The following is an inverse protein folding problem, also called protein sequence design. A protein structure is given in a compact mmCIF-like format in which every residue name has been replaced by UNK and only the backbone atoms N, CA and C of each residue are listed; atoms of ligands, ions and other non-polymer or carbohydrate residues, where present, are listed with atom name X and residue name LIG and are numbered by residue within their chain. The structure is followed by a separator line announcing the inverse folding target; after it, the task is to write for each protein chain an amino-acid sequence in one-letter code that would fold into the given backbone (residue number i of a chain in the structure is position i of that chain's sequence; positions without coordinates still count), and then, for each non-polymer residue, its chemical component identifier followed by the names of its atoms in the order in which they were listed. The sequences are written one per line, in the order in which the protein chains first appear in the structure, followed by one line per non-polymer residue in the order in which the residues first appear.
data_IF_007417817372
#
_entry.id   IF_007417817372
#
_cell.length_a   1.000
_cell.length_b   1.000
_cell.length_c   1.000
_cell.angle_alpha   90.00
_cell.angle_beta   90.00
_cell.angle_gamma   90.00
#
_symmetry.space_group_name_H-M   'P 1'
#
loop_
_entity.id
_entity.type
_entity.pdbx_description
1 polymer ?
#
# COMPACT_ATOMS: atom_id res chain seq x y z
N UNK A 1 -2.92 -19.50 4.34
CA UNK A 1 -1.62 -19.89 4.46
C UNK A 1 -1.22 -18.76 4.61
N UNK A 2 -0.70 -17.42 3.52
CA UNK A 2 -0.33 -16.42 4.07
C UNK A 2 -0.49 -15.52 5.13
N UNK A 3 -1.61 -15.58 5.69
CA UNK A 3 -2.01 -14.73 7.09
C UNK A 3 -1.44 -15.53 8.68
N UNK A 4 -1.29 -17.19 8.00
CA UNK A 4 -1.45 -17.84 9.25
C UNK A 4 0.52 -18.44 9.35
N UNK A 5 1.34 -18.17 8.14
CA UNK A 5 2.68 -18.25 8.52
C UNK A 5 3.42 -16.61 8.45
N UNK A 6 2.56 -15.44 8.50
CA UNK A 6 3.49 -14.34 9.08
C UNK A 6 4.34 -13.88 7.75
N UNK A 7 3.41 -14.19 6.77
CA UNK A 7 4.41 -13.64 5.25
C UNK A 7 4.16 -12.29 5.28
N UNK A 8 4.41 -11.78 4.09
CA UNK A 8 4.50 -10.37 3.50
C UNK A 8 3.37 -10.33 2.61
N UNK A 9 2.55 -9.46 2.71
CA UNK A 9 1.48 -9.27 1.83
C UNK A 9 1.14 -8.00 0.91
N UNK A 10 1.37 -8.04 -0.30
CA UNK A 10 0.71 -6.82 -1.20
C UNK A 10 -0.51 -7.06 -1.55
N UNK A 11 -1.15 -6.09 -1.76
CA UNK A 11 -2.68 -5.89 -1.83
C UNK A 11 -2.72 -5.21 -2.59
N UNK A 12 -2.99 -4.81 -3.98
CA UNK A 12 -3.51 -4.30 -5.45
C UNK A 12 -4.80 -3.78 -5.71
N UNK A 13 -5.14 -2.09 -5.18
CA UNK A 13 -6.28 -1.77 -5.15
C UNK A 13 -6.30 -0.45 -5.60
N UNK A 14 -7.41 0.30 -6.51
CA UNK A 14 -7.67 0.89 -7.59
C UNK A 14 -7.45 2.29 -6.36
N UNK A 15 -7.62 2.53 -4.64
CA UNK A 15 -7.79 3.66 -4.45
C UNK A 15 -9.00 4.27 -3.95
N UNK A 16 -10.20 4.17 -4.83
CA UNK A 16 -11.35 4.97 -5.27
C UNK A 16 -12.03 4.15 -3.75
N UNK A 17 -12.48 3.06 -2.90
CA UNK A 17 -12.59 2.89 -2.03
C UNK A 17 -12.06 3.45 -0.71
N UNK A 18 -12.08 4.36 0.23
CA UNK A 18 -11.16 4.02 1.20
C UNK A 18 -11.81 3.55 2.32
N UNK A 19 -13.31 3.11 2.46
CA UNK A 19 -13.92 2.32 3.53
C UNK A 19 -13.35 1.02 3.70
N UNK A 20 -13.24 0.59 2.35
CA UNK A 20 -12.41 -0.99 1.77
C UNK A 20 -11.50 -0.87 2.66
N UNK A 21 -10.59 -0.18 2.03
CA UNK A 21 -8.86 0.23 2.50
C UNK A 21 -8.53 0.22 3.76
N UNK A 22 -9.43 1.25 4.80
CA UNK A 22 -9.43 1.40 6.14
C UNK A 22 -10.14 0.12 6.46
N UNK A 23 -10.78 -0.41 6.24
CA UNK A 23 -11.17 -2.00 6.86
C UNK A 23 -10.23 -2.93 6.80
N UNK A 24 -10.25 -3.18 5.36
CA UNK A 24 -8.57 -3.90 5.35
C UNK A 24 -7.07 -4.08 6.08
N UNK A 25 -6.83 -2.52 5.88
CA UNK A 25 -5.46 -1.95 6.53
C UNK A 25 -5.84 -2.88 8.39
N UNK A 26 -7.26 -2.10 8.82
CA UNK A 26 -7.43 -2.52 10.10
C UNK A 26 -7.50 -4.37 10.60
N UNK A 27 -8.13 -4.34 9.98
CA UNK A 27 -8.37 -6.08 10.10
C UNK A 27 -6.70 -6.55 10.12
N UNK A 28 -5.84 -6.24 8.93
CA UNK A 28 -4.00 -6.63 8.72
C UNK A 28 -3.36 -6.21 10.08
N UNK A 29 -3.81 -4.61 10.98
CA UNK A 29 -3.24 -4.18 12.33
C UNK A 29 -3.58 -4.96 13.25
N UNK A 30 -4.42 -5.56 12.99
CA UNK A 30 -5.56 -6.52 14.57
C UNK A 30 -4.49 -7.59 14.35
N UNK A 31 -4.36 -8.20 13.17
CA UNK A 31 -3.66 -9.55 13.16
C UNK A 31 -1.85 -9.65 13.26
N UNK A 32 -1.31 -8.53 13.37
CA UNK A 32 -0.37 -8.34 13.83
C UNK A 32 0.67 -7.05 12.85
N UNK A 33 0.11 -6.77 11.40
CA UNK A 33 0.72 -6.49 10.46
C UNK A 33 0.83 -5.02 10.53
N UNK A 34 2.53 -4.83 10.33
CA UNK A 34 2.62 -3.23 9.89
C UNK A 34 1.91 -2.93 8.60
N UNK A 35 1.43 -2.07 8.47
CA UNK A 35 0.91 -1.45 6.89
C UNK A 35 1.59 -0.03 6.43
N UNK A 36 1.71 -0.33 5.25
CA UNK A 36 2.26 0.29 4.53
C UNK A 36 1.23 0.52 3.07
N UNK A 37 1.75 1.79 2.73
CA UNK A 37 0.92 2.41 1.38
C UNK A 37 1.80 3.19 0.14
N UNK A 38 1.62 2.54 -0.76
CA UNK A 38 2.23 3.23 -1.58
C UNK A 38 1.26 3.65 -3.10
N UNK A 39 1.01 4.72 -3.52
CA UNK A 39 -0.15 5.37 -3.92
C UNK A 39 0.31 5.93 -5.26
N UNK A 40 0.19 5.23 -6.52
CA UNK A 40 0.85 5.46 -7.67
C UNK A 40 -0.31 6.67 -8.28
N UNK A 41 0.68 8.14 -8.23
CA UNK A 41 -0.43 8.77 -8.93
C UNK A 41 0.21 9.46 -10.51
N UNK A 42 -0.98 10.01 -11.63
CA UNK A 42 -1.10 10.12 -12.30
C UNK A 42 -1.74 11.60 -12.66
N UNK A 43 -1.56 12.56 -13.44
CA UNK A 43 -2.40 13.68 -13.77
C UNK A 43 -3.28 13.07 -14.53
N UNK A 44 -4.72 13.49 -14.85
CA UNK A 44 -5.97 13.58 -15.43
C UNK A 44 -5.34 13.11 -16.94
N UNK A 45 -5.28 13.66 -17.76
CA UNK A 45 -4.54 13.45 -18.77
C UNK A 45 -3.72 12.60 -19.30
N UNK A 46 -3.10 12.06 -18.31
CA UNK A 46 -2.09 10.49 -18.42
C UNK A 46 -3.03 9.76 -18.62
N UNK A 47 -3.78 9.95 -17.48
CA UNK A 47 -4.65 8.93 -17.23
C UNK A 47 -5.51 8.94 -18.09
N UNK A 48 -6.08 9.35 -18.58
CA UNK A 48 -6.85 9.23 -19.96
C UNK A 48 -6.19 9.01 -21.07
N UNK A 49 -5.37 9.43 -21.64
CA UNK A 49 -4.28 8.78 -22.44
C UNK A 49 -4.04 7.49 -22.65
N UNK A 50 -3.59 6.72 -21.42
CA UNK A 50 -3.38 5.43 -20.82
C UNK A 50 -4.56 4.56 -21.00
N UNK A 51 -6.06 5.81 -20.93
CA UNK A 51 -7.34 4.64 -20.84
C UNK A 51 -7.69 4.19 -22.22
N UNK A 52 -7.38 5.26 -23.08
CA UNK A 52 -6.97 5.36 -24.96
C UNK A 52 -6.65 4.13 -25.41
N UNK A 53 -5.60 3.69 -25.15
CA UNK A 53 -4.55 3.06 -25.80
C UNK A 53 -4.74 1.18 -25.20
N UNK A 54 -5.16 1.14 -23.79
CA UNK A 54 -5.61 0.01 -23.57
C UNK A 54 -6.37 -1.13 -24.37
N UNK A 55 -6.06 -2.24 -24.38
CA UNK A 55 -7.27 -3.32 -24.82
C UNK A 55 -8.77 -2.86 -24.56
N UNK A 56 -8.70 -2.81 -23.05
CA UNK A 56 -10.13 -2.90 -22.15
C UNK A 56 -10.31 -1.20 -21.89
N UNK A 57 -10.85 -0.11 -22.52
CA UNK A 57 -10.88 1.00 -22.27
C UNK A 57 -12.37 1.27 -21.34
N UNK A 58 -12.66 2.14 -20.43
CA UNK A 58 -13.79 2.81 -20.36
C UNK A 58 -14.11 4.34 -20.81
N UNK A 59 -15.14 4.47 -20.69
CA UNK A 59 -15.69 5.65 -21.46
C UNK A 59 -15.04 7.05 -20.53
N UNK A 60 -14.39 7.73 -21.32
CA UNK A 60 -13.76 8.80 -20.73
C UNK A 60 -14.24 9.95 -19.47
N UNK A 61 -15.55 9.60 -19.32
CA UNK A 61 -16.40 10.23 -18.22
C UNK A 61 -16.23 9.52 -16.94
N UNK A 62 -16.04 8.43 -17.19
CA UNK A 62 -16.13 7.20 -15.88
C UNK A 62 -14.29 6.80 -15.58
N UNK A 63 -13.77 7.18 -16.17
CA UNK A 63 -11.97 7.29 -16.40
C UNK A 63 -12.14 8.99 -15.40
N UNK A 64 -12.63 9.86 -15.51
CA UNK A 64 -12.71 11.39 -14.96
C UNK A 64 -13.37 11.05 -13.40
N UNK A 65 -14.38 10.88 -13.60
CA UNK A 65 -14.70 10.64 -12.21
C UNK A 65 -14.32 9.26 -11.42
N UNK A 66 -13.81 8.63 -11.70
CA UNK A 66 -13.22 7.34 -11.14
C UNK A 66 -11.57 8.19 -10.63
N UNK A 67 -10.63 8.78 -11.12
CA UNK A 67 -9.61 9.64 -11.06
C UNK A 67 -9.73 10.95 -10.29
N UNK A 68 -11.09 11.32 -10.17
CA UNK A 68 -11.61 12.90 -9.35
C UNK A 68 -11.72 11.70 -8.04
N UNK A 69 -12.43 11.11 -8.08
CA UNK A 69 -12.25 10.67 -6.20
C UNK A 69 -11.02 9.87 -5.69
N UNK A 70 -10.16 9.52 -6.70
CA UNK A 70 -9.21 8.81 -5.87
C UNK A 70 -8.35 9.80 -5.67
N UNK A 71 -7.87 11.26 -6.31
CA UNK A 71 -7.63 12.02 -5.83
C UNK A 71 -8.05 12.64 -4.87
N UNK A 72 -9.39 13.14 -4.19
CA UNK A 72 -10.12 13.42 -2.99
C UNK A 72 -9.66 12.35 -2.27
N UNK A 73 -8.94 11.07 -2.23
CA UNK A 73 -8.64 10.26 -1.20
C UNK A 73 -7.53 10.49 -0.80
N UNK A 74 -6.37 10.62 -1.59
CA UNK A 74 -5.22 11.44 -1.26
C UNK A 74 -5.01 11.86 0.10
N UNK A 75 -5.52 13.10 0.61
CA UNK A 75 -5.51 13.77 2.25
C UNK A 75 -5.75 12.70 2.84
N UNK A 76 -6.76 11.85 2.90
CA UNK A 76 -7.41 10.51 3.91
C UNK A 76 -6.79 9.20 4.17
N UNK A 77 -6.06 8.70 3.25
CA UNK A 77 -4.74 8.51 3.22
C UNK A 77 -3.64 8.24 3.93
N UNK A 78 -2.99 9.45 3.45
CA UNK A 78 -1.78 10.29 4.32
C UNK A 78 -2.41 10.60 5.70
N UNK A 79 -3.11 10.69 6.13
CA UNK A 79 -3.85 10.68 7.49
C UNK A 79 -3.88 9.45 8.19
N UNK A 80 -4.12 8.73 7.27
CA UNK A 80 -4.75 7.19 7.49
C UNK A 80 -3.65 6.53 8.20
N UNK A 81 -2.78 6.37 6.87
CA UNK A 81 -1.16 5.83 6.82
C UNK A 81 -0.11 6.00 8.18
N UNK A 82 -0.14 7.65 7.84
CA UNK A 82 1.09 8.77 8.23
C UNK A 82 1.77 8.88 7.17
N UNK A 83 2.54 10.12 7.37
CA UNK A 83 3.44 10.19 6.04
C UNK A 83 4.63 9.62 6.15
N UNK A 84 5.28 9.33 7.33
CA UNK A 84 6.24 7.84 7.23
C UNK A 84 6.15 6.88 6.81
N UNK A 85 4.78 6.16 6.57
CA UNK A 85 4.51 4.66 5.90
C UNK A 85 3.37 5.13 4.88
N UNK A 86 3.64 5.95 3.82
CA UNK A 86 3.17 6.16 2.59
C UNK A 86 4.01 6.97 1.68
N UNK A 87 3.95 6.65 0.80
CA UNK A 87 4.83 6.72 -0.70
C UNK A 87 4.02 6.86 -1.69
N UNK A 88 4.12 8.64 -2.26
CA UNK A 88 3.37 8.26 -3.11
C UNK A 88 4.54 8.64 -4.81
N UNK A 89 3.85 7.95 -5.43
CA UNK A 89 5.05 7.88 -6.63
C UNK A 89 4.09 8.55 -7.85
N UNK A 90 4.84 9.36 -8.70
CA UNK A 90 5.20 9.89 -9.96
C UNK A 90 4.76 9.36 -10.75
N UNK A 91 3.82 9.02 -11.29
CA UNK A 91 3.98 7.99 -12.93
C UNK A 91 3.38 8.52 -13.77
N UNK A 92 3.64 9.74 -14.07
CA UNK A 92 3.24 10.89 -15.22
C UNK A 92 4.12 10.33 -16.69
N UNK A 93 5.86 10.68 -16.37
CA UNK A 93 6.53 10.23 -16.98
C UNK A 93 8.00 9.40 -16.00
N UNK A 94 7.49 8.61 -15.40
CA UNK A 94 8.26 7.07 -14.94
C UNK A 94 9.00 6.79 -15.69
N UNK A 95 10.68 6.52 -15.31
CA UNK A 95 11.66 6.30 -15.76
C UNK A 95 12.17 5.17 -15.01
N UNK A 96 13.14 4.73 -15.37
CA UNK A 96 13.88 3.86 -14.40
C UNK A 96 14.71 4.27 -12.95
N UNK A 97 15.38 5.58 -13.36
CA UNK A 97 16.20 6.02 -11.77
C UNK A 97 14.70 6.49 -10.72
N UNK A 98 12.71 6.97 -11.71
CA UNK A 98 12.09 6.45 -11.05
C UNK A 98 11.58 5.43 -9.87
N UNK A 99 11.85 4.39 -10.87
CA UNK A 99 11.26 3.36 -10.31
C UNK A 99 12.58 2.66 -8.74
N UNK A 100 13.74 2.83 -9.39
CA UNK A 100 14.84 2.64 -8.38
C UNK A 100 14.97 3.74 -6.99
N UNK A 101 14.52 4.82 -7.48
CA UNK A 101 13.78 5.39 -6.33
C UNK A 101 13.28 4.86 -5.06
N UNK A 102 11.85 4.30 -5.65
CA UNK A 102 10.51 3.86 -5.10
C UNK A 102 11.04 2.28 -4.58
N UNK A 103 12.15 1.87 -5.00
CA UNK A 103 12.39 0.21 -4.97
C UNK A 103 12.82 0.74 -3.37
N UNK A 104 14.13 1.89 -3.40
CA UNK A 104 14.79 2.00 -2.46
C UNK A 104 13.69 2.46 -0.96
N UNK A 105 12.82 3.61 -1.56
CA UNK A 105 12.26 3.66 -0.20
C UNK A 105 10.83 2.54 0.79
N UNK A 106 10.36 1.80 -0.32
CA UNK A 106 10.07 1.00 -0.12
C UNK A 106 11.01 -0.12 0.32
N UNK A 107 11.81 -0.96 0.31
CA UNK A 107 12.65 -1.64 0.74
C UNK A 107 13.00 -0.92 2.29
N UNK A 108 13.57 0.34 2.25
CA UNK A 108 13.39 1.58 3.45
C UNK A 108 11.95 0.60 4.45
N UNK A 109 11.09 0.84 3.79
CA UNK A 109 9.64 0.48 4.79
C UNK A 109 9.44 -0.80 4.97
N UNK A 110 9.94 -1.89 4.55
CA UNK A 110 9.94 -3.26 4.98
C UNK A 110 10.74 -4.01 5.45
N UNK A 111 12.13 -3.13 5.79
CA UNK A 111 13.24 -3.55 6.65
C UNK A 111 12.95 -2.31 8.12
N UNK A 112 12.09 -2.03 8.14
CA UNK A 112 11.58 -1.64 9.57
C UNK A 112 11.69 -2.44 10.51
N UNK A 113 12.09 -1.84 11.66
CA UNK A 113 11.86 -3.22 13.21
C UNK A 113 10.13 -2.65 13.40
N UNK A 114 9.94 -3.78 13.58
CA UNK A 114 8.36 -4.46 13.88
C UNK A 114 7.95 -3.80 14.79
N UNK A 115 6.99 -2.74 14.65
CA UNK A 115 6.01 -1.84 15.30
C UNK A 115 4.47 -2.63 16.01
N UNK A 116 4.03 -3.11 14.97
CA UNK A 116 2.61 -3.63 16.00
C UNK A 116 3.26 -4.38 17.17
N UNK A 117 2.19 -4.13 17.80
CA UNK A 117 2.17 -4.70 19.53
C UNK A 117 2.10 -6.25 19.70
N UNK A 118 0.62 -6.33 18.34
CA UNK A 118 0.31 -7.67 18.62
C UNK A 118 1.58 -8.62 17.84
N UNK A 119 2.39 -8.48 17.02
CA UNK A 119 3.59 -9.03 16.25
C UNK A 119 4.53 -9.14 17.35
N UNK A 120 5.21 -8.23 18.21
CA UNK A 120 6.14 -8.28 19.09
C UNK A 120 5.97 -8.64 20.05
N UNK A 121 4.56 -9.34 20.38
CA UNK A 121 4.41 -10.21 21.62
C UNK A 121 4.23 -11.43 21.17
N UNK A 122 3.90 -11.48 19.87
CA UNK A 122 3.96 -13.17 19.37
C UNK A 122 5.18 -13.67 19.10
N UNK A 123 6.09 -12.52 18.44
CA UNK A 123 7.66 -13.00 18.67
C UNK A 123 8.24 -13.10 19.52
N UNK A 124 7.50 -12.53 20.67
CA UNK A 124 8.55 -12.86 22.09
C UNK A 124 8.22 -13.95 22.95
N UNK A 125 7.14 -14.50 22.91
CA UNK A 125 6.48 -15.73 22.86
C UNK A 125 6.97 -17.00 22.00
N UNK A 126 7.30 -16.93 20.79
CA UNK A 126 7.81 -17.81 20.19
C UNK A 126 9.27 -17.70 20.46
N UNK A 127 10.11 -16.85 20.42
CA UNK A 127 11.46 -16.75 20.80
C UNK A 127 11.73 -17.63 22.63
N UNK A 128 10.41 -17.55 23.39
CA UNK A 128 10.40 -17.84 24.80
C UNK A 128 10.62 -19.38 24.69
N UNK A 129 9.21 -19.66 23.72
CA UNK A 129 9.54 -21.62 23.71
C UNK A 129 10.28 -21.98 23.23
N UNK A 130 11.17 -21.52 22.18
CA UNK A 130 12.58 -21.70 21.49
C UNK A 130 13.47 -22.23 22.72
N UNK A 131 13.52 -21.05 23.28
CA UNK A 131 14.81 -21.28 24.51
C UNK A 131 14.27 -22.26 25.44
N UNK A 132 13.09 -22.83 25.83
CA UNK A 132 12.92 -23.56 27.03
C UNK A 132 12.98 -24.87 26.13
N UNK A 133 13.01 -24.85 25.01
CA UNK A 133 12.68 -26.43 23.99
C UNK A 133 14.51 -26.53 24.06
N UNK A 134 15.29 -26.37 24.36
CA UNK A 134 17.02 -26.48 24.34
C UNK A 134 16.81 -26.68 25.69
#
# INVERSE_FOLDING_TARGET
LYIRNRLGLVIDATGRDYNIINKQRSMLRMLGYDTYMMFVNTSLEVALQRNKVRTRSVPPEIATKSWQVVQSNIGRFQNLFGGSNMIVVDNNNATEDTLNKVYTRIRGLVNKPVQNYVAKRWIENELSKKRNAR
#
